data_IF_756368639475
#
_entry.id   IF_756368639475
#
_cell.length_a   1.000
_cell.length_b   1.000
_cell.length_c   1.000
_cell.angle_alpha   90.00
_cell.angle_beta   90.00
_cell.angle_gamma   90.00
#
_symmetry.space_group_name_H-M   'P 1'
#
loop_
_entity.id
_entity.type
_entity.pdbx_description
1 polymer ?
#
# COMPACT_ATOMS: atom_id res chain seq x y z
N UNK A 1 -49.29 -11.51 -27.14
CA UNK A 1 -48.26 -11.22 -27.33
C UNK A 1 -48.22 -10.26 -28.68
N UNK A 2 -48.18 -9.21 -27.84
CA UNK A 2 -47.72 -8.04 -29.13
C UNK A 2 -46.62 -7.23 -28.86
N UNK A 3 -46.00 -7.59 -29.71
CA UNK A 3 -44.61 -6.64 -30.14
C UNK A 3 -45.22 -5.74 -30.59
N UNK A 4 -44.82 -4.46 -29.40
CA UNK A 4 -44.79 -3.06 -29.64
C UNK A 4 -43.43 -2.52 -30.45
N UNK A 5 -43.69 -2.45 -32.10
CA UNK A 5 -43.19 -1.62 -33.06
C UNK A 5 -42.37 -0.71 -32.14
N UNK A 6 -40.94 0.21 -31.88
CA UNK A 6 -40.55 1.36 -31.73
C UNK A 6 -40.92 2.04 -32.74
N UNK A 7 -41.16 3.65 -32.48
CA UNK A 7 -41.72 4.42 -33.42
C UNK A 7 -40.31 4.96 -34.09
N UNK A 8 -39.80 5.63 -35.22
CA UNK A 8 -39.10 5.35 -36.21
C UNK A 8 -38.25 6.91 -36.06
N UNK A 9 -38.42 7.71 -35.02
CA UNK A 9 -37.97 8.66 -34.98
C UNK A 9 -37.21 9.13 -33.66
N UNK A 10 -37.04 8.36 -32.93
CA UNK A 10 -35.79 8.74 -32.29
C UNK A 10 -34.48 7.44 -32.17
N UNK A 11 -33.10 8.33 -32.40
CA UNK A 11 -32.18 7.63 -32.79
C UNK A 11 -31.55 6.60 -31.48
N UNK A 12 -31.05 6.07 -31.81
CA UNK A 12 -30.46 4.83 -30.48
C UNK A 12 -29.40 5.29 -29.68
N UNK A 13 -29.29 5.07 -28.84
CA UNK A 13 -28.14 6.07 -27.40
C UNK A 13 -26.63 5.53 -28.27
N UNK A 14 -26.48 4.11 -29.12
CA UNK A 14 -25.37 3.70 -29.73
C UNK A 14 -25.23 5.33 -30.95
N UNK A 15 -26.41 5.60 -31.28
CA UNK A 15 -26.65 6.57 -32.94
C UNK A 15 -26.05 7.73 -31.95
N UNK A 16 -26.63 8.31 -31.05
CA UNK A 16 -26.58 9.75 -30.06
C UNK A 16 -24.63 9.79 -30.05
N UNK A 17 -24.34 8.75 -29.34
CA UNK A 17 -22.61 8.50 -28.61
C UNK A 17 -21.79 8.75 -29.78
N UNK A 18 -22.10 7.95 -30.93
CA UNK A 18 -21.20 7.52 -31.68
C UNK A 18 -21.13 8.79 -33.30
N UNK A 19 -22.07 9.46 -32.64
CA UNK A 19 -22.58 11.04 -33.98
C UNK A 19 -21.39 11.86 -33.64
N UNK A 20 -20.54 12.01 -34.95
CA UNK A 20 -19.36 12.77 -35.26
C UNK A 20 -20.21 14.23 -34.83
N UNK A 21 -20.36 14.99 -33.46
CA UNK A 21 -20.40 16.82 -33.66
C UNK A 21 -18.90 17.01 -33.93
N UNK A 22 -18.77 18.10 -34.50
CA UNK A 22 -18.08 19.04 -34.55
C UNK A 22 -18.12 20.37 -33.42
N UNK A 23 -17.20 20.04 -32.32
CA UNK A 23 -16.68 20.63 -31.15
C UNK A 23 -18.16 20.18 -29.91
N UNK A 24 -18.12 19.13 -29.87
CA UNK A 24 -18.49 18.38 -28.60
C UNK A 24 -17.73 19.42 -27.07
N UNK A 25 -18.47 19.76 -26.56
CA UNK A 25 -18.08 20.25 -24.94
C UNK A 25 -17.12 19.68 -24.32
N UNK A 26 -16.16 19.83 -24.49
CA UNK A 26 -14.93 19.62 -23.55
C UNK A 26 -14.99 19.55 -21.93
N UNK A 27 -15.75 20.23 -22.01
CA UNK A 27 -15.71 21.37 -20.68
C UNK A 27 -15.98 19.89 -19.59
N UNK A 28 -16.76 19.32 -19.54
CA UNK A 28 -17.32 18.01 -19.01
C UNK A 28 -16.16 17.40 -18.45
N UNK A 29 -14.92 17.00 -19.03
CA UNK A 29 -13.37 16.46 -18.42
C UNK A 29 -13.08 17.24 -17.31
N UNK A 30 -13.40 18.50 -16.99
CA UNK A 30 -13.11 19.10 -15.92
C UNK A 30 -13.98 19.49 -14.99
N UNK A 31 -15.34 18.53 -14.95
CA UNK A 31 -16.39 18.45 -13.70
C UNK A 31 -16.04 17.29 -13.03
N UNK A 32 -16.17 17.84 -11.69
CA UNK A 32 -15.78 16.79 -10.56
C UNK A 32 -16.68 15.13 -11.08
N UNK A 33 -18.00 15.04 -11.73
CA UNK A 33 -18.27 13.66 -12.12
C UNK A 33 -17.75 13.02 -13.01
N UNK A 34 -16.71 13.58 -14.23
CA UNK A 34 -15.90 13.19 -14.64
C UNK A 34 -14.74 12.82 -14.17
N UNK A 35 -14.02 13.48 -13.07
CA UNK A 35 -12.92 13.27 -12.29
C UNK A 35 -13.28 11.83 -11.12
N UNK A 36 -14.71 11.91 -10.67
CA UNK A 36 -15.09 10.45 -9.99
C UNK A 36 -14.87 9.20 -10.62
N UNK A 37 -14.90 9.23 -12.34
CA UNK A 37 -14.94 8.54 -13.20
C UNK A 37 -13.10 8.28 -13.54
N UNK A 38 -12.30 8.83 -13.37
CA UNK A 38 -11.37 8.89 -13.65
C UNK A 38 -10.39 8.05 -12.59
N UNK A 39 -10.72 8.63 -11.56
CA UNK A 39 -10.12 8.20 -9.73
C UNK A 39 -10.87 6.57 -9.60
N UNK A 40 -12.37 6.46 -10.73
CA UNK A 40 -12.39 4.63 -10.14
C UNK A 40 -11.99 4.34 -11.25
N UNK A 41 -11.31 4.44 -12.33
CA UNK A 41 -10.48 3.88 -13.90
C UNK A 41 -9.26 3.99 -13.05
N UNK A 42 -8.55 4.61 -12.24
CA UNK A 42 -7.00 4.10 -11.59
C UNK A 42 -7.33 3.59 -10.60
N UNK A 43 -8.40 3.17 -9.90
CA UNK A 43 -8.23 2.05 -9.26
C UNK A 43 -8.79 0.83 -9.83
N UNK A 44 -9.69 0.76 -10.66
CA UNK A 44 -9.81 -0.36 -11.39
C UNK A 44 -8.04 -0.75 -12.17
N UNK A 45 -7.32 0.00 -12.77
CA UNK A 45 -6.43 -0.34 -13.45
C UNK A 45 -5.51 -0.56 -12.43
N UNK A 46 -4.72 0.09 -11.51
CA UNK A 46 -4.11 -0.09 -10.25
C UNK A 46 -4.49 -1.70 -9.46
N UNK A 47 -5.78 -2.09 -9.32
CA UNK A 47 -6.43 -3.44 -8.66
C UNK A 47 -6.17 -4.53 -9.46
N UNK A 48 -6.99 -4.00 -11.00
CA UNK A 48 -6.00 -5.38 -12.13
C UNK A 48 -4.66 -5.72 -12.06
N UNK A 49 -3.99 -4.48 -12.52
CA UNK A 49 -2.05 -4.69 -12.57
C UNK A 49 -1.41 -5.46 -11.49
N UNK A 50 -1.74 -5.08 -10.24
CA UNK A 50 -1.21 -5.55 -9.16
C UNK A 50 -2.06 -6.90 -8.55
N UNK A 51 -3.13 -7.39 -9.39
CA UNK A 51 -3.68 -8.44 -8.57
C UNK A 51 -3.17 -10.11 -8.10
N UNK A 52 -1.96 -10.17 -9.39
CA UNK A 52 -1.62 -10.82 -9.13
C UNK A 52 -0.10 -10.82 -8.65
N UNK A 53 0.41 -10.08 -7.88
CA UNK A 53 1.46 -9.92 -6.99
C UNK A 53 1.25 -10.84 -5.45
N UNK A 54 2.32 -11.65 -5.51
CA UNK A 54 3.14 -12.43 -4.68
C UNK A 54 3.28 -11.51 -3.32
N UNK A 55 4.05 -12.40 -2.78
CA UNK A 55 4.44 -11.31 -1.30
C UNK A 55 5.40 -10.02 -1.77
N UNK A 56 4.93 -8.79 -1.17
CA UNK A 56 5.11 -7.67 -1.31
C UNK A 56 5.95 -6.84 0.02
N UNK A 57 7.02 -5.81 -0.62
CA UNK A 57 7.63 -4.98 0.47
C UNK A 57 7.86 -3.47 -0.27
N UNK A 58 7.07 -2.66 0.25
CA UNK A 58 7.47 -1.12 -0.18
C UNK A 58 8.22 -0.43 0.44
N UNK A 59 9.29 0.12 -0.68
CA UNK A 59 10.61 1.03 -0.20
C UNK A 59 10.07 2.07 -0.50
N UNK A 60 10.18 2.78 0.65
CA UNK A 60 10.17 4.64 0.56
C UNK A 60 11.96 4.95 0.40
N UNK A 61 11.74 6.07 0.26
CA UNK A 61 13.50 6.89 0.42
C UNK A 61 13.52 8.43 -0.53
N UNK A 62 14.50 8.77 -0.18
CA UNK A 62 14.87 10.37 -0.81
C UNK A 62 14.98 9.98 -2.53
N UNK A 63 14.12 10.34 -3.08
CA UNK A 63 14.32 11.13 -4.64
C UNK A 63 15.79 11.48 -4.87
N UNK A 64 16.05 12.38 -3.92
CA UNK A 64 17.44 13.23 -4.17
C UNK A 64 18.86 12.42 -4.06
N UNK A 65 18.70 11.14 -3.13
CA UNK A 65 19.94 10.53 -3.08
C UNK A 65 20.63 9.99 -4.02
N UNK A 66 22.26 10.43 -4.47
CA UNK A 66 22.85 10.06 -5.41
C UNK A 66 23.38 8.50 -5.49
N UNK A 67 23.71 8.43 -6.82
CA UNK A 67 24.41 6.68 -6.46
C UNK A 67 25.27 6.41 -6.04
N UNK A 68 26.09 7.47 -5.28
CA UNK A 68 27.49 7.37 -4.77
C UNK A 68 27.11 7.34 -3.60
N UNK A 69 26.23 7.84 -2.94
CA UNK A 69 25.49 7.65 -1.40
C UNK A 69 26.03 6.27 -0.84
N UNK A 70 26.21 6.17 0.62
CA UNK A 70 25.69 4.64 0.72
C UNK A 70 25.04 4.12 1.33
N UNK A 71 23.32 4.85 1.26
CA UNK A 71 22.46 4.70 1.52
C UNK A 71 21.34 4.49 0.21
N UNK A 72 22.12 4.59 -0.77
CA UNK A 72 21.80 4.11 -2.18
C UNK A 72 22.13 2.66 -2.42
N UNK A 73 23.37 2.31 -2.17
CA UNK A 73 24.17 0.84 -2.25
C UNK A 73 23.32 0.22 -1.13
N UNK A 74 23.26 0.75 0.29
CA UNK A 74 22.41 -0.04 1.41
C UNK A 74 20.49 -0.50 0.99
N UNK A 75 20.04 0.21 -0.46
CA UNK A 75 19.10 0.09 -0.26
C UNK A 75 18.76 -0.93 -1.81
N UNK A 76 19.86 -1.01 -2.55
CA UNK A 76 20.05 -2.01 -3.50
C UNK A 76 20.57 -3.22 -3.01
N UNK A 77 21.38 -2.95 -2.20
CA UNK A 77 21.64 -4.38 -1.20
C UNK A 77 20.22 -5.21 -0.95
N UNK A 78 19.66 -3.91 -0.19
CA UNK A 78 18.63 -4.89 0.81
C UNK A 78 17.60 -5.14 -0.38
N UNK A 79 16.79 -4.47 -1.33
CA UNK A 79 16.27 -4.82 -2.56
C UNK A 79 16.78 -6.25 -3.24
N UNK A 80 17.89 -6.47 -3.52
CA UNK A 80 18.19 -7.66 -4.23
C UNK A 80 18.45 -8.83 -3.13
N UNK A 81 18.64 -8.96 -1.51
CA UNK A 81 18.11 -10.09 -0.73
C UNK A 81 17.22 -10.01 -0.66
N UNK A 82 15.82 -9.21 -0.59
CA UNK A 82 14.20 -9.49 -0.62
C UNK A 82 13.77 -9.94 -1.90
N UNK A 83 14.65 -9.71 -2.94
CA UNK A 83 14.65 -10.43 -4.27
C UNK A 83 14.46 -11.84 -4.25
N UNK A 84 15.79 -12.50 -3.53
CA UNK A 84 16.40 -13.77 -3.26
C UNK A 84 15.78 -14.46 -2.50
N UNK A 85 14.48 -13.83 -1.63
CA UNK A 85 13.26 -14.26 -0.72
C UNK A 85 12.19 -14.55 -1.09
N UNK A 86 11.83 -13.96 -2.42
CA UNK A 86 10.82 -14.16 -3.02
C UNK A 86 9.57 -13.18 -3.20
N UNK A 87 10.57 -12.13 -2.31
CA UNK A 87 9.63 -10.66 -2.33
C UNK A 87 9.73 -9.77 -3.40
N UNK A 88 7.90 -9.23 -3.97
CA UNK A 88 8.30 -8.16 -4.94
C UNK A 88 8.80 -7.02 -3.93
N UNK A 89 9.31 -6.06 -4.87
CA UNK A 89 9.62 -4.84 -4.53
C UNK A 89 8.88 -3.95 -5.27
N UNK A 90 8.12 -3.05 -4.36
CA UNK A 90 6.86 -1.73 -4.76
C UNK A 90 8.10 -0.86 -4.14
N UNK A 91 7.69 0.34 -5.36
CA UNK A 91 8.48 1.77 -4.88
C UNK A 91 7.42 2.83 -5.83
N UNK A 92 8.08 3.96 -5.31
CA UNK A 92 7.61 5.69 -6.25
C UNK A 92 8.11 5.13 -7.42
N UNK A 93 9.11 4.47 -8.16
CA UNK A 93 9.47 4.52 -9.41
C UNK A 93 9.93 5.55 -9.72
N UNK A 94 10.95 6.35 -8.83
CA UNK A 94 11.65 7.89 -9.19
C UNK A 94 12.71 7.65 -9.01
N UNK A 95 13.82 8.23 -9.31
CA UNK A 95 15.06 8.63 -9.11
C UNK A 95 15.57 7.92 -7.69
N UNK A 96 16.66 8.14 -7.30
CA UNK A 96 17.28 7.99 -5.55
C UNK A 96 16.98 6.91 -5.49
N UNK A 97 16.92 7.10 -3.76
CA UNK A 97 16.44 5.15 -3.17
C UNK A 97 15.43 4.51 -4.18
N UNK A 98 14.60 5.04 -4.51
CA UNK A 98 13.28 4.12 -5.31
C UNK A 98 14.23 3.42 -6.45
N UNK A 99 15.06 4.14 -7.22
CA UNK A 99 15.83 3.49 -7.80
C UNK A 99 16.55 2.42 -7.92
N UNK A 100 17.46 3.16 -6.48
CA UNK A 100 18.30 1.91 -5.85
C UNK A 100 17.75 0.42 -5.77
N UNK A 101 16.31 0.69 -5.22
CA UNK A 101 15.59 -0.71 -4.87
C UNK A 101 15.04 -1.23 -5.85
N UNK A 102 14.40 -0.50 -7.03
CA UNK A 102 14.23 -0.76 -8.28
C UNK A 102 15.61 -2.36 -8.86
N UNK A 103 16.41 -1.50 -8.94
CA UNK A 103 17.60 -2.02 -9.58
C UNK A 103 17.91 -3.13 -8.76
N UNK A 104 18.29 -2.81 -7.89
CA UNK A 104 18.72 -4.06 -6.91
C UNK A 104 17.70 -5.65 -6.71
N UNK A 105 16.06 -5.26 -6.91
CA UNK A 105 15.01 -6.50 -6.78
C UNK A 105 15.91 -7.41 -8.35
N UNK A 106 15.47 -6.07 -9.31
CA UNK A 106 15.56 -6.40 -10.50
C UNK A 106 16.82 -7.27 -10.82
N UNK A 107 17.91 -6.71 -10.89
CA UNK A 107 19.33 -7.27 -11.00
C UNK A 107 19.57 -8.63 -10.11
N UNK A 108 18.60 -8.65 -8.72
CA UNK A 108 18.59 -10.13 -8.40
C UNK A 108 17.70 -11.10 -9.04
N UNK A 109 16.93 -10.97 -9.70
CA UNK A 109 16.03 -11.49 -10.49
C UNK A 109 14.42 -11.57 -10.26
N UNK A 110 14.37 -10.87 -9.22
CA UNK A 110 13.18 -10.37 -8.60
C UNK A 110 11.80 -9.39 -9.55
N UNK A 111 10.45 -9.51 -8.62
CA UNK A 111 10.35 -8.67 -9.40
C UNK A 111 9.93 -6.92 -8.99
N UNK A 112 10.21 -6.17 -10.03
CA UNK A 112 9.97 -4.74 -9.79
C UNK A 112 9.20 -3.91 -9.78
N UNK A 113 8.52 -3.11 -9.22
CA UNK A 113 7.62 -2.02 -9.14
C UNK A 113 7.73 -0.54 -8.86
N UNK A 114 7.21 0.09 -10.02
CA UNK A 114 6.75 1.76 -9.75
C UNK A 114 5.89 1.99 -9.86
N UNK A 115 5.15 2.53 -8.79
CA UNK A 115 3.72 3.23 -8.87
C UNK A 115 4.65 4.77 -8.82
N UNK A 116 4.55 4.94 -9.94
CA UNK A 116 4.76 6.82 -10.41
C UNK A 116 3.18 7.72 -9.87
N UNK A 117 3.68 8.84 -9.86
CA UNK A 117 2.78 9.97 -9.70
C UNK A 117 2.68 10.92 -10.99
N UNK A 118 1.71 11.84 -11.45
CA UNK A 118 2.05 12.98 -12.04
C UNK A 118 2.33 13.65 -11.43
N UNK A 119 3.77 14.72 -11.46
CA UNK A 119 4.00 15.97 -11.25
C UNK A 119 4.52 16.79 -12.12
N UNK A 120 4.74 18.07 -12.08
CA UNK A 120 4.31 18.81 -12.85
C UNK A 120 5.84 19.09 -13.63
N UNK A 121 6.99 18.66 -12.95
CA UNK A 121 8.41 18.34 -13.71
C UNK A 121 9.24 17.57 -13.32
N UNK A 122 8.26 15.90 -12.87
CA UNK A 122 8.73 14.90 -13.08
C UNK A 122 9.36 14.00 -14.12
N UNK A 123 10.59 13.38 -13.41
CA UNK A 123 11.00 12.31 -13.96
C UNK A 123 10.21 11.21 -14.37
N UNK A 124 10.47 10.48 -16.00
CA UNK A 124 10.04 9.14 -16.09
C UNK A 124 10.32 8.11 -15.27
N UNK A 125 9.22 7.32 -14.97
CA UNK A 125 9.96 6.16 -14.49
C UNK A 125 11.17 5.47 -14.50
N UNK A 126 11.88 4.70 -13.29
CA UNK A 126 13.20 4.68 -13.42
C UNK A 126 13.17 3.35 -14.34
N UNK A 127 14.34 3.22 -15.11
CA UNK A 127 14.41 2.25 -16.29
C UNK A 127 14.61 0.86 -15.27
N UNK A 128 14.03 0.00 -13.77
CA UNK A 128 14.34 -0.90 -13.41
C UNK A 128 12.91 -1.66 -13.02
N UNK A 129 12.21 -0.75 -13.36
CA UNK A 129 11.06 -1.33 -12.85
C UNK A 129 10.78 -2.01 -13.78
N UNK A 130 9.76 -3.44 -13.66
CA UNK A 130 9.31 -4.51 -14.76
C UNK A 130 7.77 -4.20 -15.34
N UNK A 131 7.01 -3.53 -13.74
CA UNK A 131 5.73 -3.26 -14.01
C UNK A 131 5.96 -1.40 -13.51
N UNK A 132 5.30 -0.51 -14.42
CA UNK A 132 5.25 0.78 -14.30
C UNK A 132 3.92 1.33 -14.03
N UNK A 133 3.05 1.58 -13.33
CA UNK A 133 1.63 2.39 -13.14
C UNK A 133 1.74 4.20 -13.19
N UNK A 134 1.26 4.79 -13.57
CA UNK A 134 1.26 6.12 -13.48
C UNK A 134 -0.25 6.42 -12.63
N UNK A 135 -0.09 7.29 -11.62
CA UNK A 135 -1.05 7.27 -11.30
C UNK A 135 -1.63 9.17 -11.13
N UNK A 136 -2.67 9.61 -11.16
CA UNK A 136 -2.70 11.25 -11.24
C UNK A 136 -3.09 11.76 -9.84
N UNK A 137 -4.01 10.51 -9.12
CA UNK A 137 -4.47 11.03 -7.87
C UNK A 137 -3.91 10.55 -7.05
N UNK A 138 -3.01 11.14 -6.11
CA UNK A 138 -2.32 10.78 -4.68
C UNK A 138 -2.38 9.57 -3.98
N UNK A 139 -4.38 9.79 -3.29
CA UNK A 139 -4.73 8.82 -2.92
C UNK A 139 -5.02 7.25 -2.87
N UNK A 140 -5.29 7.18 -4.58
CA UNK A 140 -5.50 6.17 -4.99
C UNK A 140 -3.86 5.22 -5.18
N UNK A 141 -2.92 6.08 -5.56
CA UNK A 141 -1.40 5.52 -5.49
C UNK A 141 -1.28 4.81 -3.47
N UNK A 142 -1.28 5.71 -2.84
CA UNK A 142 -0.83 5.79 -1.28
C UNK A 142 -1.84 4.37 -1.11
N UNK A 143 -2.94 3.76 -1.55
CA UNK A 143 -3.73 2.55 -1.28
C UNK A 143 -3.02 1.68 -2.11
N UNK A 144 -2.77 1.28 -3.21
CA UNK A 144 -1.67 0.51 -3.83
C UNK A 144 -0.14 -0.24 -3.05
N UNK A 145 0.02 0.83 -2.67
CA UNK A 145 1.49 0.78 -1.45
C UNK A 145 0.83 -0.04 -0.64
N UNK A 146 -0.09 0.19 0.31
CA UNK A 146 -0.72 -0.56 1.08
C UNK A 146 -1.05 -1.78 1.22
N UNK A 147 -2.28 -1.86 0.29
CA UNK A 147 -2.80 -2.98 -0.44
C UNK A 147 -2.08 -3.99 -0.28
N UNK A 148 -1.17 -3.51 -1.28
CA UNK A 148 -0.61 -4.94 -2.01
C UNK A 148 0.99 -5.19 -1.50
N UNK A 149 1.58 -4.42 -0.16
CA UNK A 149 2.62 -4.74 0.37
C UNK A 149 2.14 -5.55 1.93
N UNK A 150 3.06 -6.22 2.52
CA UNK A 150 2.92 -6.75 3.69
C UNK A 150 3.93 -6.04 4.35
N UNK A 151 4.96 -5.55 4.20
CA UNK A 151 6.21 -4.36 4.74
C UNK A 151 6.61 -3.21 4.63
N UNK A 152 6.71 -2.01 5.43
CA UNK A 152 7.15 -0.87 4.50
C UNK A 152 8.64 -0.96 4.91
N UNK A 153 9.97 -0.45 4.34
CA UNK A 153 11.15 -0.41 4.68
C UNK A 153 11.24 1.21 4.37
N UNK A 154 11.73 2.04 5.46
CA UNK A 154 11.49 3.56 5.08
C UNK A 154 13.14 4.10 5.13
N UNK A 155 13.89 4.29 3.90
CA UNK A 155 15.18 4.98 4.37
C UNK A 155 14.91 6.13 4.13
N UNK A 156 16.01 7.09 4.38
CA UNK A 156 16.25 8.80 4.39
C UNK A 156 15.25 9.42 3.87
N UNK A 157 14.94 10.12 3.72
CA UNK A 157 13.83 10.93 2.80
C UNK A 157 12.85 12.00 3.46
N UNK A 158 12.24 12.97 2.71
CA UNK A 158 11.68 14.18 2.36
C UNK A 158 10.57 14.29 2.99
N UNK A 159 9.93 15.14 2.55
CA UNK A 159 8.26 15.28 2.94
C UNK A 159 7.31 13.91 2.32
N UNK A 160 7.57 13.67 1.12
CA UNK A 160 6.88 12.05 0.82
C UNK A 160 6.95 10.95 1.26
N UNK A 161 8.26 10.76 1.96
CA UNK A 161 8.81 9.60 2.66
C UNK A 161 8.23 9.70 4.16
N UNK A 162 8.05 11.21 4.76
CA UNK A 162 7.22 11.19 5.65
C UNK A 162 6.08 10.87 5.80
N UNK A 163 5.39 11.40 4.23
CA UNK A 163 3.67 11.45 4.20
C UNK A 163 3.34 9.47 4.68
N UNK A 164 4.24 8.96 3.65
CA UNK A 164 3.95 7.34 3.65
C UNK A 164 4.15 6.55 5.21
N UNK A 165 5.40 7.13 5.99
CA UNK A 165 5.48 6.05 7.54
C UNK A 165 4.29 6.77 7.92
N UNK A 166 4.02 7.85 8.33
CA UNK A 166 2.77 8.28 9.39
C UNK A 166 1.24 8.01 8.66
N UNK A 167 1.40 7.85 7.64
CA UNK A 167 -0.26 6.89 6.94
C UNK A 167 0.26 5.42 7.48
N UNK A 168 0.98 4.63 7.39
CA UNK A 168 1.26 3.69 7.72
C UNK A 168 1.27 3.36 9.44
N UNK A 169 1.77 4.34 10.08
CA UNK A 169 1.54 4.05 11.30
C UNK A 169 0.16 4.46 12.11
N UNK A 170 -0.40 5.61 11.18
CA UNK A 170 -1.60 5.87 11.49
C UNK A 170 -2.57 4.27 11.23
N UNK A 171 -2.60 3.78 10.36
CA UNK A 171 -3.32 2.42 9.88
C UNK A 171 -3.07 1.34 10.57
N UNK A 172 -1.37 1.22 11.54
CA UNK A 172 -1.25 -0.08 12.04
C UNK A 172 -1.77 0.56 13.68
N UNK A 173 -2.04 2.30 14.11
CA UNK A 173 -2.51 2.35 15.10
C UNK A 173 -3.91 2.14 15.68
N UNK A 174 -4.66 2.32 14.18
CA UNK A 174 -5.73 2.55 14.07
C UNK A 174 -6.39 0.89 14.34
N UNK A 175 -5.58 -0.32 13.97
CA UNK A 175 -5.74 -1.68 13.26
C UNK A 175 -6.51 -1.80 11.79
N UNK A 176 -6.01 -0.85 10.79
CA UNK A 176 -6.46 -0.71 9.47
C UNK A 176 -6.06 -1.71 8.94
N UNK A 177 -4.72 -2.01 9.00
CA UNK A 177 -3.85 -2.85 9.18
C UNK A 177 -3.05 -4.07 9.83
N UNK A 178 -2.90 -5.08 10.05
CA UNK A 178 -2.48 -5.45 10.76
C UNK A 178 -1.43 -6.69 10.62
N UNK A 179 -0.56 -6.87 11.47
CA UNK A 179 0.67 -7.82 10.98
C UNK A 179 1.80 -7.13 10.43
N UNK A 180 1.82 -5.77 10.20
CA UNK A 180 2.75 -5.13 9.16
C UNK A 180 3.97 -4.35 9.55
N UNK A 181 4.54 -4.84 9.18
CA UNK A 181 6.51 -3.98 9.62
C UNK A 181 6.72 -2.97 9.70
N UNK A 182 7.18 -1.93 9.94
CA UNK A 182 7.47 -0.63 9.36
C UNK A 182 9.17 -0.24 9.66
N UNK A 183 10.08 -0.45 8.87
CA UNK A 183 11.52 -0.69 9.24
C UNK A 183 11.87 0.65 9.10
N UNK A 184 12.12 1.01 10.10
CA UNK A 184 13.06 2.76 9.39
C UNK A 184 14.95 2.28 9.77
N UNK A 185 15.42 2.64 8.41
CA UNK A 185 16.64 2.62 8.25
C UNK A 185 17.32 3.71 8.34
N UNK A 186 18.75 3.45 8.94
CA UNK A 186 19.75 4.88 8.91
C UNK A 186 19.19 5.39 10.69
N UNK A 187 19.76 4.76 11.56
CA UNK A 187 19.41 5.32 13.11
C UNK A 187 19.72 7.31 13.08
N UNK A 188 20.91 7.33 12.79
CA UNK A 188 21.00 8.81 12.79
C UNK A 188 20.53 9.94 12.12
N UNK A 189 19.97 9.46 11.11
CA UNK A 189 18.51 10.15 10.24
C UNK A 189 17.25 10.30 11.43
N UNK A 190 17.19 9.02 11.66
CA UNK A 190 15.98 8.79 12.38
C UNK A 190 15.49 9.32 13.94
N UNK A 191 16.58 9.39 14.38
CA UNK A 191 16.72 9.09 15.80
C UNK A 191 16.04 10.58 16.47
N UNK A 192 16.09 12.13 15.81
CA UNK A 192 15.89 12.73 16.07
C UNK A 192 14.45 13.38 16.11
N UNK A 193 14.02 12.70 15.28
CA UNK A 193 12.13 12.20 15.05
C UNK A 193 11.67 11.52 15.95
N UNK A 194 12.10 10.29 16.18
CA UNK A 194 11.61 9.25 17.79
C UNK A 194 11.90 9.83 18.65
N UNK A 195 12.68 10.61 18.99
CA UNK A 195 12.88 11.65 20.17
C UNK A 195 11.88 12.59 20.41
N UNK A 196 11.48 12.97 19.49
CA UNK A 196 10.33 14.02 19.28
C UNK A 196 8.68 13.20 19.68
N UNK A 197 8.65 12.60 19.14
CA UNK A 197 7.40 11.29 18.88
C UNK A 197 7.61 11.30 20.65
N UNK A 198 8.77 10.23 21.22
CA UNK A 198 8.43 10.34 22.79
C UNK A 198 7.86 11.21 23.78
N UNK A 199 9.41 12.43 23.07
CA UNK A 199 8.91 13.52 24.15
C UNK A 199 8.09 14.49 23.89
N UNK A 200 7.44 14.30 23.41
CA UNK A 200 6.09 14.87 22.89
C UNK A 200 4.75 14.45 22.66
N UNK A 201 4.97 13.61 21.54
CA UNK A 201 3.29 13.11 21.83
C UNK A 201 3.54 11.84 22.85
N UNK A 202 3.52 11.49 23.02
CA UNK A 202 3.49 10.18 24.04
C UNK A 202 3.46 10.94 25.57
N UNK A 203 4.91 12.06 25.92
CA UNK A 203 4.66 12.40 27.01
C UNK A 203 3.07 13.42 27.34
N UNK A 204 3.38 14.11 25.84
CA UNK A 204 1.84 14.88 25.90
C UNK A 204 0.23 14.48 26.17
N UNK A 205 0.65 12.78 25.76
CA UNK A 205 -0.65 12.37 25.99
C UNK A 205 -1.63 11.90 24.61
N UNK A 206 -0.78 12.36 23.59
CA UNK A 206 -1.48 12.52 21.81
C UNK A 206 -1.37 10.89 21.36
N UNK A 207 -0.78 10.00 21.63
CA UNK A 207 -0.31 8.49 21.63
C UNK A 207 -0.27 7.92 22.24
N UNK A 208 -0.54 6.24 22.11
CA UNK A 208 0.00 5.87 23.41
C UNK A 208 0.92 5.02 24.20
N UNK A 209 2.13 4.94 25.13
CA UNK A 209 3.25 4.53 25.07
C UNK A 209 3.76 3.61 23.96
N UNK A 210 2.95 2.17 23.82
CA UNK A 210 3.17 1.16 22.76
C UNK A 210 3.00 1.62 21.44
N UNK A 211 2.62 2.48 21.15
CA UNK A 211 2.62 3.10 19.71
C UNK A 211 4.35 3.68 19.36
N UNK A 212 5.13 3.84 20.28
CA UNK A 212 6.22 4.03 19.67
C UNK A 212 7.30 2.71 19.27
N UNK A 213 6.27 1.15 19.71
CA UNK A 213 6.58 -0.14 18.95
C UNK A 213 6.24 -0.53 18.38
N UNK A 214 5.57 0.10 16.88
CA UNK A 214 4.83 0.14 15.81
C UNK A 214 6.50 0.37 14.73
N UNK A 215 7.39 0.52 15.26
CA UNK A 215 8.34 1.34 14.68
C UNK A 215 9.34 0.57 14.75
N UNK A 216 10.50 -0.42 13.47
CA UNK A 216 12.07 -0.90 14.38
C UNK A 216 12.82 -0.09 13.66
N UNK A 217 13.87 0.37 13.90
CA UNK A 217 15.01 1.04 13.61
C UNK A 217 16.58 0.04 13.72
N UNK A 218 17.11 0.23 12.47
CA UNK A 218 17.83 -0.46 12.09
C UNK A 218 19.31 0.04 11.20
N UNK A 219 20.39 -0.19 11.46
CA UNK A 219 21.46 -0.12 10.61
C UNK A 219 21.95 -1.20 9.62
N UNK A 220 21.25 -2.34 9.72
CA UNK A 220 21.77 -3.33 9.20
C UNK A 220 20.59 -3.80 8.24
N UNK A 221 20.81 -3.90 6.85
CA UNK A 221 19.65 -4.29 5.87
C UNK A 221 19.42 -6.12 6.31
N UNK A 222 20.20 -6.62 7.05
CA UNK A 222 19.97 -8.55 7.17
C UNK A 222 19.23 -8.12 8.04
N UNK A 223 19.14 -7.37 9.30
CA UNK A 223 18.10 -7.15 10.11
C UNK A 223 16.83 -6.54 9.81
N UNK A 224 16.72 -6.39 8.43
CA UNK A 224 15.59 -5.82 7.95
C UNK A 224 14.91 -7.17 7.41
N UNK A 225 15.57 -7.49 6.43
CA UNK A 225 15.38 -8.76 5.70
C UNK A 225 14.96 -10.22 7.02
N UNK A 226 15.36 -10.57 7.80
CA UNK A 226 14.86 -11.56 9.00
C UNK A 226 13.39 -10.89 9.72
N UNK A 227 13.27 -9.79 9.94
CA UNK A 227 12.10 -8.82 10.58
C UNK A 227 11.17 -9.24 9.19
N UNK A 228 11.47 -8.95 8.40
CA UNK A 228 10.25 -9.08 7.12
C UNK A 228 9.62 -10.73 7.02
N UNK A 229 10.84 -11.45 7.15
CA UNK A 229 10.40 -12.99 6.68
C UNK A 229 10.07 -13.41 8.05
N UNK A 230 10.39 -13.33 9.25
CA UNK A 230 9.94 -13.61 10.26
C UNK A 230 8.07 -13.07 10.52
N UNK A 231 7.67 -12.06 10.08
CA UNK A 231 6.57 -11.40 9.83
C UNK A 231 5.90 -12.20 8.95
N UNK A 232 6.32 -12.37 7.53
CA UNK A 232 5.49 -13.23 6.94
C UNK A 232 4.95 -14.63 6.94
N UNK A 233 6.59 -15.19 7.74
CA UNK A 233 6.10 -16.97 7.98
C UNK A 233 4.71 -16.65 9.09
N UNK A 234 5.37 -15.49 10.12
CA UNK A 234 4.01 -15.57 11.56
C UNK A 234 2.28 -15.20 11.01
N UNK A 235 2.43 -14.46 9.27
CA UNK A 235 1.10 -13.78 9.01
C UNK A 235 0.54 -15.44 8.24
N UNK A 236 1.57 -16.38 7.57
CA UNK A 236 1.13 -17.67 7.04
C UNK A 236 0.78 -18.42 7.74
N UNK A 237 1.51 -18.64 8.87
CA UNK A 237 0.97 -19.55 10.19
C UNK A 237 -0.71 -18.93 10.25
N UNK A 238 -0.70 -18.26 10.92
CA UNK A 238 -1.78 -17.27 11.55
C UNK A 238 -3.30 -17.32 10.19
N UNK A 239 -3.10 -17.55 9.29
CA UNK A 239 -3.67 -17.77 7.92
C UNK A 239 -3.99 -19.37 8.46
N UNK A 240 -3.25 -20.20 7.90
CA UNK A 240 -3.55 -21.61 7.82
C UNK A 240 -3.89 -22.20 9.10
N UNK A 241 -3.80 -21.46 10.21
CA UNK A 241 -4.89 -22.03 11.28
C UNK A 241 -6.07 -21.40 11.40
N UNK A 242 -6.20 -20.41 11.12
CA UNK A 242 -7.78 -19.44 10.47
C UNK A 242 -8.35 -20.60 9.72
N UNK A 243 -7.73 -21.06 8.57
CA UNK A 243 -8.01 -22.10 7.51
C UNK A 243 -8.49 -23.47 7.71
N UNK A 244 -7.74 -23.61 9.24
CA UNK A 244 -7.66 -24.92 9.55
C UNK A 244 -9.23 -25.17 10.99
N UNK A 245 -9.19 -23.88 11.03
CA UNK A 245 -10.09 -23.69 12.48
C UNK A 245 -11.82 -24.34 12.23
N UNK A 246 -11.86 -25.61 13.12
CA UNK A 246 -13.34 -26.62 12.75
C UNK A 246 -14.57 -25.13 12.15
N UNK A 247 -14.76 -25.06 11.43
CA UNK A 247 -16.75 -24.54 11.52
C UNK A 247 -17.20 -25.26 12.33
N UNK A 248 -17.47 -24.31 13.17
CA UNK A 248 -18.34 -24.77 14.36
C UNK A 248 -18.32 -24.48 16.11
N UNK A 249 -16.84 -24.07 16.46
CA UNK A 249 -16.73 -23.63 17.69
C UNK A 249 -17.08 -22.17 17.65
N UNK A 250 -17.71 -21.19 17.14
CA UNK A 250 -18.56 -19.97 17.25
C UNK A 250 -20.20 -20.64 17.82
N UNK A 251 -20.80 -21.42 17.25
CA UNK A 251 -22.40 -21.65 17.21
C UNK A 251 -22.44 -22.31 18.57
N UNK A 252 -21.47 -23.36 18.52
CA UNK A 252 -21.41 -23.85 20.28
C UNK A 252 -21.40 -23.14 21.30
N UNK A 253 -20.69 -22.21 21.51
CA UNK A 253 -20.42 -21.03 22.35
C UNK A 253 -21.46 -19.72 22.30
N UNK A 254 -21.73 -19.59 21.13
CA UNK A 254 -23.58 -18.81 20.70
C UNK A 254 -24.43 -19.73 21.34
N UNK A 255 -24.73 -20.81 21.61
CA UNK A 255 -26.00 -21.72 21.95
C UNK A 255 -25.65 -21.72 23.50
N UNK A 256 -24.26 -21.79 23.94
CA UNK A 256 -23.95 -22.53 25.13
C UNK A 256 -24.19 -20.84 26.12
N UNK A 257 -23.86 -19.17 25.62
CA UNK A 257 -24.17 -17.89 26.29
C UNK A 257 -26.23 -18.05 26.04
N UNK A 258 -26.62 -18.51 25.12
CA UNK A 258 -28.37 -18.71 25.26
C UNK A 258 -28.61 -19.23 26.32
N UNK A 259 -28.27 -20.65 26.28
CA UNK A 259 -29.05 -21.40 27.00
C UNK A 259 -28.45 -20.74 28.84
N UNK A 260 -27.38 -20.69 29.10
CA UNK A 260 -27.08 -19.96 30.00
C UNK A 260 -28.19 -18.59 30.77
N UNK A 261 -28.65 -17.75 29.67
CA UNK A 261 -29.69 -16.37 29.88
C UNK A 261 -31.08 -17.33 29.97
N UNK A 262 -31.15 -18.28 29.63
CA UNK A 262 -33.30 -18.51 29.59
C UNK A 262 -32.80 -19.36 31.30
N UNK A 263 -31.98 -19.40 31.76
CA UNK A 263 -32.37 -20.35 33.14
C UNK A 263 -32.50 -19.06 34.62
N UNK A 264 -32.24 -18.19 33.74
CA UNK A 264 -32.24 -16.93 35.33
C UNK A 264 -33.49 -16.12 35.28
N UNK A 265 -34.32 -16.73 34.43
CA UNK A 265 -35.54 -16.01 34.40
C UNK A 265 -36.95 -16.24 35.01
N UNK A 266 -37.00 -17.18 36.05
CA UNK A 266 -38.46 -17.61 36.32
C UNK A 266 -38.50 -16.76 37.89
N UNK A 267 -39.04 -15.87 38.01
CA UNK A 267 -39.40 -15.26 39.56
C UNK A 267 -40.78 -15.86 40.64
N UNK A 268 -40.26 -15.87 41.59
CA UNK A 268 -41.08 -16.53 42.89
C UNK A 268 -42.16 -14.53 42.89
#
# INVERSE_FOLDING_TARGET
>A
MTEQRRPPTQPTEDRKLLQTQPYADASFLETDAWRSLRIMGEFVDGFDALARLGPAVSIFGSARTPPDDPMYGSAERLAGLLATHGYTVITGGGPGIMQAANKGAQEAGGFSVGLAIELPNEQSTNRWCDLAINFRYFFVRKTMFVKYAQAFVIFPGGYGTLDELFEALTLVQTGKIEHFPIVLYGRAYWQGMLAWIENVLVEGGKINALDRQLVQLTDDVDEIVDIIVESFEDEARAQAEMANAPEGAGRAEAEREQAAQTTTTQPQ
#
